data_IF_393916224574
#
_entry.id   IF_393916224574
#
_cell.length_a   1.000
_cell.length_b   1.000
_cell.length_c   1.000
_cell.angle_alpha   90.00
_cell.angle_beta   90.00
_cell.angle_gamma   90.00
#
_symmetry.space_group_name_H-M   'P 1'
#
loop_
_entity.id
_entity.type
_entity.pdbx_description
1 polymer ?
#
# COMPACT_ATOMS: atom_id res chain seq x y z
N UNK A 1 -21.19 -20.05 37.46
CA UNK A 1 -20.39 -18.94 37.28
C UNK A 1 -19.57 -19.33 36.09
N UNK A 2 -18.66 -20.22 37.29
CA UNK A 2 -17.45 -20.61 36.21
C UNK A 2 -17.61 -21.56 35.03
N UNK A 3 -18.63 -21.71 34.87
CA UNK A 3 -18.84 -22.34 33.09
C UNK A 3 -19.17 -22.11 32.17
N UNK A 4 -19.66 -20.47 32.22
CA UNK A 4 -20.26 -19.66 31.12
C UNK A 4 -18.63 -18.83 31.34
N UNK A 5 -18.19 -18.72 32.16
CA UNK A 5 -16.53 -17.90 32.13
C UNK A 5 -15.40 -18.70 31.06
N UNK A 6 -15.84 -19.75 31.46
CA UNK A 6 -14.52 -20.93 30.73
C UNK A 6 -14.61 -21.03 29.32
N UNK A 7 -16.19 -21.36 29.04
CA UNK A 7 -16.97 -20.88 27.49
C UNK A 7 -16.66 -19.86 27.03
N UNK A 8 -16.72 -18.95 27.34
CA UNK A 8 -16.68 -17.69 27.01
C UNK A 8 -15.08 -17.49 26.51
N UNK A 9 -14.11 -18.29 27.68
CA UNK A 9 -12.64 -17.91 27.15
C UNK A 9 -12.12 -18.53 26.17
N UNK A 10 -12.84 -19.99 26.13
CA UNK A 10 -12.13 -20.82 24.60
C UNK A 10 -12.91 -20.21 23.51
N UNK A 11 -14.19 -19.62 23.27
CA UNK A 11 -14.33 -19.25 22.29
C UNK A 11 -13.99 -17.89 21.80
N UNK A 12 -12.98 -17.10 22.83
CA UNK A 12 -12.58 -15.77 22.77
C UNK A 12 -10.75 -16.39 22.38
N UNK A 13 -10.65 -17.14 22.99
CA UNK A 13 -9.44 -17.86 22.57
C UNK A 13 -8.96 -18.36 20.97
N UNK A 14 -10.04 -19.04 20.64
CA UNK A 14 -10.40 -19.83 19.42
C UNK A 14 -10.72 -18.62 18.43
N UNK A 15 -10.99 -17.18 18.98
CA UNK A 15 -11.57 -16.46 17.88
C UNK A 15 -10.15 -15.70 17.69
N UNK A 16 -9.19 -15.65 18.82
CA UNK A 16 -7.84 -14.86 18.40
C UNK A 16 -7.34 -15.39 17.76
N UNK A 17 -6.87 -17.33 17.96
CA UNK A 17 -6.31 -17.97 16.74
C UNK A 17 -7.19 -17.49 15.38
N UNK A 18 -8.27 -17.61 15.32
CA UNK A 18 -8.72 -17.59 14.00
C UNK A 18 -8.11 -15.77 13.32
N UNK A 19 -8.09 -14.89 14.20
CA UNK A 19 -7.99 -13.60 13.64
C UNK A 19 -6.33 -13.49 13.03
N UNK A 20 -5.29 -13.96 14.04
CA UNK A 20 -4.58 -14.73 13.69
C UNK A 20 -3.94 -15.16 12.04
N UNK A 21 -4.63 -16.34 12.20
CA UNK A 21 -4.65 -16.80 10.71
C UNK A 21 -5.93 -16.22 9.85
N UNK A 22 -5.88 -14.65 9.76
CA UNK A 22 -6.70 -13.63 9.23
C UNK A 22 -8.09 -13.97 8.91
N UNK A 23 -8.29 -15.47 9.21
CA UNK A 23 -9.97 -15.70 9.38
C UNK A 23 -11.03 -15.24 10.36
N UNK A 24 -11.16 -13.77 9.37
CA UNK A 24 -11.42 -12.62 10.35
C UNK A 24 -13.31 -12.98 10.48
N UNK A 25 -14.08 -13.68 9.36
CA UNK A 25 -15.92 -13.86 9.40
C UNK A 25 -15.65 -15.44 10.82
N UNK A 26 -14.27 -16.59 10.78
CA UNK A 26 -14.49 -16.82 11.47
C UNK A 26 -14.08 -16.38 13.27
N UNK A 27 -13.34 -15.71 13.29
CA UNK A 27 -12.85 -14.72 14.43
C UNK A 27 -14.40 -14.07 14.72
N UNK A 28 -14.76 -13.29 14.24
CA UNK A 28 -15.96 -12.55 14.28
C UNK A 28 -16.96 -13.33 14.99
N UNK A 29 -17.15 -14.79 14.56
CA UNK A 29 -18.36 -16.20 14.70
C UNK A 29 -17.94 -16.29 16.53
N UNK A 30 -16.94 -16.79 16.58
CA UNK A 30 -16.13 -17.15 18.00
C UNK A 30 -16.52 -15.71 18.84
N UNK A 31 -15.75 -14.68 18.62
CA UNK A 31 -16.01 -13.55 20.00
C UNK A 31 -17.89 -12.96 19.79
N UNK A 32 -18.10 -13.37 19.22
CA UNK A 32 -20.04 -13.24 19.48
C UNK A 32 -20.25 -14.42 19.82
N UNK A 33 -19.71 -15.81 19.98
CA UNK A 33 -20.14 -16.64 20.66
C UNK A 33 -19.66 -16.24 22.55
N UNK A 34 -18.30 -16.27 22.44
CA UNK A 34 -18.22 -15.70 23.66
C UNK A 34 -18.81 -14.49 24.40
N UNK A 35 -19.32 -13.52 23.89
CA UNK A 35 -20.10 -12.68 24.22
C UNK A 35 -21.59 -12.86 24.65
N UNK A 36 -22.18 -14.05 23.85
CA UNK A 36 -23.60 -14.45 24.33
C UNK A 36 -23.28 -15.12 25.69
N UNK A 37 -22.13 -15.69 26.72
CA UNK A 37 -22.04 -16.00 27.54
C UNK A 37 -21.14 -14.76 28.94
N UNK A 38 -20.39 -14.28 28.27
CA UNK A 38 -20.30 -12.75 28.93
C UNK A 38 -20.16 -11.04 28.37
N UNK A 39 -21.48 -10.91 28.10
CA UNK A 39 -21.91 -10.32 27.08
C UNK A 39 -21.33 -8.73 27.10
N UNK A 40 -20.41 -8.30 28.31
CA UNK A 40 -19.48 -6.99 28.61
C UNK A 40 -18.06 -7.03 28.65
N UNK A 41 -18.10 -8.81 28.40
CA UNK A 41 -16.19 -8.07 27.93
C UNK A 41 -15.13 -7.64 27.49
N UNK A 42 -14.65 -6.49 28.31
CA UNK A 42 -14.29 -5.82 27.24
C UNK A 42 -13.44 -6.31 26.05
N UNK A 43 -12.67 -6.74 26.57
CA UNK A 43 -11.36 -7.35 25.80
C UNK A 43 -11.77 -8.55 24.53
N UNK A 44 -12.80 -8.86 24.36
CA UNK A 44 -13.53 -9.75 23.70
C UNK A 44 -14.45 -8.47 22.70
N UNK A 45 -15.65 -7.58 22.91
CA UNK A 45 -15.37 -6.19 22.48
C UNK A 45 -14.55 -5.67 21.45
N UNK A 46 -13.24 -5.51 22.06
CA UNK A 46 -11.77 -4.85 21.58
C UNK A 46 -11.53 -5.78 20.26
N UNK A 47 -11.42 -7.07 20.78
CA UNK A 47 -11.10 -7.94 19.30
C UNK A 47 -12.17 -8.25 18.19
N UNK A 48 -13.46 -8.13 18.45
CA UNK A 48 -14.57 -7.86 17.83
C UNK A 48 -14.86 -6.69 16.95
N UNK A 49 -14.17 -5.68 17.83
CA UNK A 49 -14.00 -4.09 16.88
C UNK A 49 -13.38 -4.02 16.18
N UNK A 50 -11.38 -5.13 16.52
CA UNK A 50 -10.54 -5.05 15.52
C UNK A 50 -10.60 -6.23 14.23
N UNK A 51 -11.64 -7.11 14.05
CA UNK A 51 -12.64 -8.09 13.09
C UNK A 51 -13.53 -6.78 12.46
N UNK A 52 -13.92 -6.02 13.08
CA UNK A 52 -14.86 -4.89 11.95
C UNK A 52 -14.19 -4.14 11.28
N UNK A 53 -13.08 -3.92 11.86
CA UNK A 53 -12.34 -3.06 11.09
C UNK A 53 -11.40 -3.92 9.57
N UNK A 54 -10.92 -5.22 10.21
CA UNK A 54 -10.46 -5.88 9.12
C UNK A 54 -11.51 -6.20 7.86
N UNK A 55 -12.96 -6.30 8.10
CA UNK A 55 -13.92 -6.98 7.20
C UNK A 55 -14.48 -5.40 6.40
N UNK A 56 -13.61 -4.22 7.37
CA UNK A 56 -14.10 -2.83 6.98
C UNK A 56 -15.66 -2.98 7.01
N UNK A 57 -16.14 -3.09 8.23
CA UNK A 57 -17.42 -2.57 8.36
C UNK A 57 -17.42 -1.64 9.79
N UNK A 58 -16.97 -0.29 8.97
CA UNK A 58 -16.66 0.33 9.88
C UNK A 58 -17.99 1.23 10.93
N UNK A 59 -19.54 1.26 10.90
CA UNK A 59 -20.49 1.77 11.13
C UNK A 59 -20.17 0.40 12.69
N UNK A 60 -20.56 -0.79 12.12
CA UNK A 60 -20.88 -1.79 13.41
C UNK A 60 -19.53 -2.14 14.16
N UNK A 61 -18.45 -1.59 13.90
CA UNK A 61 -17.15 -1.36 14.51
C UNK A 61 -17.50 0.12 15.51
N UNK A 62 -18.04 1.34 14.96
CA UNK A 62 -18.07 2.28 16.27
C UNK A 62 -19.66 1.92 16.62
N UNK A 63 -20.50 1.26 16.69
CA UNK A 63 -21.09 0.52 17.52
C UNK A 63 -20.79 -0.23 18.61
N UNK A 64 -19.29 -0.24 18.96
CA UNK A 64 -18.93 -1.26 19.47
C UNK A 64 -17.73 -0.51 20.56
N UNK A 65 -17.32 0.42 19.85
CA UNK A 65 -16.78 1.32 20.38
C UNK A 65 -17.76 2.44 21.38
N UNK A 66 -18.78 2.95 20.85
CA UNK A 66 -19.71 3.18 21.82
C UNK A 66 -20.39 2.14 23.09
N UNK A 67 -20.22 1.04 22.61
CA UNK A 67 -20.68 0.07 24.09
C UNK A 67 -19.92 0.32 24.90
N UNK A 68 -18.18 -0.06 24.66
CA UNK A 68 -17.21 0.21 25.57
C UNK A 68 -17.32 1.39 26.23
N UNK A 69 -17.31 2.53 25.53
CA UNK A 69 -17.17 3.84 26.21
C UNK A 69 -18.44 3.93 27.07
N UNK A 70 -19.83 2.75 27.04
CA UNK A 70 -20.84 2.91 27.92
C UNK A 70 -20.45 2.05 29.51
N UNK A 71 -19.38 1.46 29.51
CA UNK A 71 -18.76 0.65 30.70
C UNK A 71 -17.59 0.91 31.08
N UNK A 72 -17.57 2.75 30.95
CA UNK A 72 -16.88 3.25 31.46
C UNK A 72 -15.17 2.93 31.14
N UNK A 73 -14.47 1.68 30.05
CA UNK A 73 -14.01 1.67 30.22
C UNK A 73 -12.61 1.93 29.57
N UNK A 74 -11.36 2.06 30.30
CA UNK A 74 -10.30 3.32 29.54
C UNK A 74 -8.78 2.20 29.21
N UNK A 75 -8.61 1.88 28.49
CA UNK A 75 -7.26 1.15 28.49
C UNK A 75 -6.50 1.59 27.05
N UNK A 76 -5.43 0.94 27.34
CA UNK A 76 -4.65 0.71 25.95
C UNK A 76 -4.92 0.19 24.59
N UNK A 77 -5.42 -0.92 25.03
CA UNK A 77 -6.34 -1.62 23.98
C UNK A 77 -7.62 -0.66 22.95
N UNK A 78 -8.48 -0.08 23.86
CA UNK A 78 -9.09 0.50 23.59
C UNK A 78 -8.67 1.89 22.78
N UNK A 79 -7.83 2.60 23.63
CA UNK A 79 -7.20 4.04 22.52
C UNK A 79 -6.57 3.24 21.23
N UNK A 80 -5.98 2.11 21.30
CA UNK A 80 -5.42 1.71 20.21
C UNK A 80 -6.76 0.74 19.04
N UNK A 81 -7.80 0.37 19.59
CA UNK A 81 -8.83 0.42 18.70
C UNK A 81 -9.31 1.78 17.94
N UNK A 82 -9.68 2.92 19.20
CA UNK A 82 -9.81 3.66 18.15
C UNK A 82 -9.32 4.59 17.79
N UNK A 83 -8.00 4.64 17.82
CA UNK A 83 -6.97 5.13 16.85
C UNK A 83 -6.99 4.58 15.48
N UNK A 84 -7.45 3.23 15.98
CA UNK A 84 -6.89 2.19 14.24
C UNK A 84 -8.48 3.03 13.59
N UNK A 85 -9.62 2.63 13.95
CA UNK A 85 -11.03 2.90 13.24
C UNK A 85 -10.77 4.56 12.23
N UNK A 86 -10.33 5.66 13.52
CA UNK A 86 -9.91 7.02 12.86
C UNK A 86 -9.28 6.67 11.54
N UNK A 87 -8.19 6.07 11.92
CA UNK A 87 -7.27 5.99 10.88
C UNK A 87 -7.74 5.38 9.54
N UNK A 88 -8.75 4.40 9.68
CA UNK A 88 -8.94 3.88 8.80
C UNK A 88 -10.70 4.47 8.04
N UNK A 89 -11.38 5.50 8.87
CA UNK A 89 -12.31 6.67 8.71
C UNK A 89 -11.70 7.95 8.14
N UNK A 90 -10.19 7.59 8.02
CA UNK A 90 -9.84 9.11 7.35
C UNK A 90 -9.42 10.36 8.07
N UNK A 91 -10.04 10.28 9.75
CA UNK A 91 -10.33 11.20 11.14
C UNK A 91 -8.85 11.38 11.07
N UNK A 92 -7.91 11.48 10.37
CA UNK A 92 -6.05 11.11 10.85
C UNK A 92 -5.77 11.75 11.85
N UNK A 93 -6.41 13.47 12.33
CA UNK A 93 -6.13 14.16 13.58
C UNK A 93 -6.80 13.52 14.67
N UNK A 94 -7.89 12.81 15.07
CA UNK A 94 -8.68 12.39 15.96
C UNK A 94 -7.77 10.69 16.49
N UNK A 95 -7.20 10.08 14.76
CA UNK A 95 -6.22 9.16 15.32
C UNK A 95 -5.15 9.24 15.56
N UNK A 96 -4.61 10.91 15.55
CA UNK A 96 -3.27 11.15 16.21
C UNK A 96 -3.73 11.65 17.86
N UNK A 97 -4.62 12.42 18.19
CA UNK A 97 -5.28 12.38 19.78
C UNK A 97 -5.11 11.01 20.30
N UNK A 98 -5.89 9.78 19.85
CA UNK A 98 -6.28 8.54 20.49
C UNK A 98 -4.73 8.07 20.66
N UNK A 99 -3.99 7.77 19.36
CA UNK A 99 -2.15 7.39 19.55
C UNK A 99 -1.50 8.09 21.03
N UNK A 100 -1.72 9.58 20.82
CA UNK A 100 -0.99 9.98 22.01
C UNK A 100 -1.32 9.67 23.61
N UNK A 101 -2.73 9.45 23.64
CA UNK A 101 -3.56 8.81 25.04
C UNK A 101 -2.67 7.21 25.09
N UNK A 102 -2.65 6.53 23.90
CA UNK A 102 -1.79 5.51 24.16
C UNK A 102 -0.43 5.60 24.23
N UNK A 103 0.23 6.06 23.85
CA UNK A 103 1.74 6.87 24.07
C UNK A 103 2.04 7.32 25.73
N UNK A 104 1.09 7.82 26.16
CA UNK A 104 1.35 8.55 27.62
C UNK A 104 1.18 7.01 28.68
N UNK A 105 1.03 5.82 28.24
CA UNK A 105 0.55 4.52 29.23
C UNK A 105 1.91 4.50 29.74
N UNK A 106 1.66 4.20 31.32
CA UNK A 106 2.92 4.12 32.37
C UNK A 106 3.89 2.63 31.76
N UNK A 107 3.01 1.60 31.18
CA UNK A 107 3.50 0.33 30.57
C UNK A 107 4.09 -0.06 29.24
N UNK A 108 4.45 1.50 28.55
CA UNK A 108 4.53 0.96 26.77
C UNK A 108 5.96 0.23 26.89
N UNK A 109 5.78 -0.83 26.68
CA UNK A 109 7.19 -1.70 25.56
C UNK A 109 7.51 -0.67 24.38
N UNK A 110 8.75 -0.88 24.21
CA UNK A 110 9.75 -0.45 22.48
C UNK A 110 8.86 -1.11 21.60
N UNK A 111 8.12 -2.29 21.84
CA UNK A 111 7.64 -3.17 20.42
C UNK A 111 6.14 -2.10 19.86
N UNK A 112 5.32 -1.86 20.76
CA UNK A 112 4.18 -1.19 21.22
C UNK A 112 4.27 0.51 20.77
N UNK A 113 5.22 0.61 21.65
CA UNK A 113 5.49 2.36 20.95
C UNK A 113 6.29 2.39 19.91
N UNK A 114 6.73 1.61 19.32
CA UNK A 114 7.57 1.51 17.89
C UNK A 114 6.53 1.59 16.94
N UNK A 115 5.15 0.38 17.21
CA UNK A 115 4.10 0.47 15.87
C UNK A 115 2.90 1.47 16.41
N UNK A 116 3.11 2.54 17.47
CA UNK A 116 2.32 3.45 17.74
C UNK A 116 2.77 4.87 16.85
N UNK A 117 4.33 4.84 17.17
CA UNK A 117 4.84 6.17 16.27
C UNK A 117 5.06 5.86 14.99
N UNK A 118 4.87 4.50 14.19
CA UNK A 118 4.69 4.14 13.04
C UNK A 118 3.31 4.52 12.68
N UNK A 119 2.30 4.71 12.98
CA UNK A 119 0.87 4.90 12.51
C UNK A 119 0.85 6.10 12.83
N UNK A 120 1.15 6.88 14.23
CA UNK A 120 1.51 8.45 14.15
C UNK A 120 2.15 9.11 12.78
N UNK A 121 3.05 8.63 12.28
CA UNK A 121 3.28 8.81 11.47
C UNK A 121 2.69 8.80 10.30
N UNK A 122 2.20 7.80 9.87
CA UNK A 122 1.45 7.26 8.50
C UNK A 122 0.06 8.47 8.44
N UNK A 123 -0.60 8.94 9.58
CA UNK A 123 -1.29 9.75 9.72
C UNK A 123 -0.74 10.75 9.45
N UNK A 124 0.47 11.59 9.81
CA UNK A 124 0.58 12.64 9.91
C UNK A 124 1.80 13.02 7.99
N UNK A 125 1.77 11.58 7.40
CA UNK A 125 1.93 11.74 6.04
C UNK A 125 1.04 11.58 5.32
N UNK A 126 -0.52 11.40 6.00
CA UNK A 126 -1.92 11.51 5.22
C UNK A 126 -2.13 12.98 4.89
N UNK A 127 -1.80 13.70 5.97
CA UNK A 127 -1.91 15.00 6.79
C UNK A 127 -0.93 16.07 5.57
N UNK A 128 0.23 15.73 4.84
CA UNK A 128 1.06 15.95 3.97
C UNK A 128 2.63 16.76 4.81
N UNK A 129 2.15 15.92 6.15
CA UNK A 129 3.83 16.72 6.99
C UNK A 129 4.65 15.59 7.12
N UNK A 130 5.00 15.70 6.06
CA UNK A 130 6.06 14.28 5.76
C UNK A 130 7.42 14.46 6.36
N UNK A 131 7.86 15.82 6.85
CA UNK A 131 9.30 16.26 7.44
C UNK A 131 8.67 15.61 9.55
N UNK A 132 7.37 15.76 9.73
CA UNK A 132 7.42 15.24 11.19
C UNK A 132 6.75 13.66 11.35
N UNK A 133 6.92 13.03 9.78
CA UNK A 133 6.55 12.09 10.00
C UNK A 133 7.92 11.05 9.64
N UNK A 134 8.97 11.20 9.50
CA UNK A 134 10.23 10.99 8.66
C UNK A 134 10.45 11.02 10.65
N UNK A 135 10.31 12.03 11.13
CA UNK A 135 11.23 12.15 12.41
C UNK A 135 10.73 11.12 13.40
N UNK A 136 9.21 10.65 13.22
CA UNK A 136 8.13 9.92 14.22
C UNK A 136 8.85 8.29 13.65
N UNK A 137 8.83 8.08 12.65
CA UNK A 137 9.53 6.92 11.92
C UNK A 137 10.50 6.28 12.38
N UNK A 138 11.71 7.51 12.10
CA UNK A 138 12.86 7.37 12.57
C UNK A 138 12.95 7.22 13.99
N UNK A 139 12.47 7.39 14.99
CA UNK A 139 11.60 6.92 16.38
C UNK A 139 11.72 5.21 16.39
N UNK A 140 10.42 5.54 15.44
CA UNK A 140 10.20 4.02 15.92
C UNK A 140 10.94 2.77 15.28
N UNK A 141 11.88 3.02 14.61
CA UNK A 141 12.90 1.87 14.32
C UNK A 141 14.19 2.01 14.66
N UNK A 142 14.29 3.22 15.47
CA UNK A 142 15.36 3.08 16.60
C UNK A 142 14.60 2.54 17.84
N UNK A 143 13.67 2.32 18.14
CA UNK A 143 12.97 1.63 19.48
C UNK A 143 12.77 -0.20 18.90
N UNK A 144 12.64 -0.38 17.45
CA UNK A 144 12.38 -1.52 16.63
C UNK A 144 13.14 -1.77 15.57
N UNK A 145 14.73 -2.31 15.48
CA UNK A 145 14.97 -2.48 14.26
C UNK A 145 13.92 -3.27 13.02
N UNK A 146 13.16 -4.00 13.50
CA UNK A 146 12.45 -5.40 12.37
C UNK A 146 11.43 -4.46 12.21
N UNK A 147 10.85 -3.22 12.71
CA UNK A 147 9.69 -2.22 11.92
C UNK A 147 9.81 -2.06 10.88
N UNK A 148 9.54 -3.39 9.73
CA UNK A 148 9.88 -2.94 8.43
C UNK A 148 8.74 -2.56 7.49
N UNK A 149 7.64 -2.27 8.65
CA UNK A 149 6.40 -1.06 7.65
C UNK A 149 7.00 0.22 8.27
N UNK A 150 7.68 0.26 9.33
CA UNK A 150 8.14 1.73 10.03
C UNK A 150 9.40 2.25 8.63
N UNK A 151 9.93 1.47 8.73
CA UNK A 151 11.07 1.42 7.81
C UNK A 151 10.42 1.75 5.76
N UNK A 152 9.72 1.05 5.78
CA UNK A 152 8.97 1.16 4.38
C UNK A 152 8.49 2.59 4.46
N UNK A 153 7.48 3.06 5.58
CA UNK A 153 7.10 4.24 5.58
C UNK A 153 7.97 5.26 5.38
N UNK A 154 8.82 5.29 5.85
CA UNK A 154 10.30 6.20 6.15
C UNK A 154 10.80 6.51 4.78
N UNK A 155 10.62 5.14 3.70
CA UNK A 155 11.10 5.60 2.86
C UNK A 155 10.61 6.11 1.89
N UNK A 156 9.28 5.83 1.67
CA UNK A 156 8.32 6.41 0.84
C UNK A 156 8.32 8.29 1.12
N UNK A 157 7.76 8.24 2.12
CA UNK A 157 8.25 9.95 2.66
C UNK A 157 9.42 10.94 2.14
N UNK A 158 10.78 9.92 2.40
CA UNK A 158 11.84 10.08 1.96
C UNK A 158 11.78 10.87 0.41
N UNK A 159 11.21 9.44 -0.56
CA UNK A 159 10.94 9.46 -2.47
C UNK A 159 9.90 10.87 -1.87
N UNK A 160 8.76 11.06 -1.00
CA UNK A 160 7.93 12.26 -1.71
C UNK A 160 8.76 13.83 -1.79
N UNK A 161 9.88 13.71 -0.90
CA UNK A 161 11.05 15.10 -0.41
C UNK A 161 11.39 15.09 -0.98
N UNK A 162 12.32 14.01 -2.19
CA UNK A 162 12.94 13.70 -3.13
C UNK A 162 14.28 13.26 -2.39
N UNK A 163 14.51 13.03 -1.33
CA UNK A 163 15.52 12.70 -0.70
C UNK A 163 15.87 11.07 -1.10
N UNK A 164 16.04 10.94 -2.56
CA UNK A 164 16.25 9.62 -3.30
C UNK A 164 16.98 8.53 -2.99
N UNK A 165 17.90 9.09 -2.63
CA UNK A 165 19.26 8.02 -1.81
C UNK A 165 18.86 6.96 -1.00
N UNK A 166 18.42 8.35 0.24
CA UNK A 166 17.56 7.35 1.78
C UNK A 166 16.84 6.60 1.05
N UNK A 167 15.63 7.07 0.57
CA UNK A 167 14.33 6.81 0.07
C UNK A 167 14.36 5.44 -0.49
N UNK A 168 15.10 5.29 -1.34
CA UNK A 168 15.19 3.73 -2.00
C UNK A 168 16.00 2.77 -1.29
N UNK A 169 16.93 3.67 -0.52
CA UNK A 169 17.78 2.75 0.36
C UNK A 169 16.17 2.30 1.77
N UNK A 170 15.40 2.78 2.01
CA UNK A 170 14.68 2.39 2.88
C UNK A 170 13.31 1.67 2.37
N UNK A 171 13.33 2.14 0.67
CA UNK A 171 12.03 1.26 -0.10
C UNK A 171 12.31 -0.29 0.02
N UNK A 172 13.56 -0.60 0.14
CA UNK A 172 13.97 -2.23 0.21
C UNK A 172 13.43 -2.96 1.16
N UNK A 173 12.98 -2.11 2.00
CA UNK A 173 12.87 -3.22 3.37
C UNK A 173 11.50 -3.71 3.04
N UNK A 174 10.39 -3.64 2.02
CA UNK A 174 9.36 -3.98 1.02
C UNK A 174 9.87 -5.45 0.84
N UNK A 175 10.76 -6.09 0.92
CA UNK A 175 10.98 -7.15 0.49
C UNK A 175 11.03 -8.13 1.98
N UNK A 176 11.45 -7.90 2.72
CA UNK A 176 11.50 -8.52 4.17
C UNK A 176 9.84 -8.31 4.59
N UNK A 177 9.11 -7.13 4.82
CA UNK A 177 7.83 -6.74 4.74
C UNK A 177 7.22 -7.93 4.46
N UNK A 178 7.12 -8.10 3.21
CA UNK A 178 6.15 -9.09 1.64
C UNK A 178 6.88 -10.72 2.32
N UNK A 179 7.89 -10.94 2.98
CA UNK A 179 8.47 -12.14 2.87
C UNK A 179 8.91 -12.75 1.56
N UNK A 180 9.31 -11.63 0.56
CA UNK A 180 9.65 -12.09 -0.33
C UNK A 180 11.30 -12.70 -0.69
N UNK A 181 11.31 -13.83 -1.39
CA UNK A 181 12.60 -14.57 -2.08
C UNK A 181 13.82 -13.77 -2.58
N UNK A 182 14.20 -13.80 -2.14
CA UNK A 182 15.72 -12.84 -2.76
C UNK A 182 16.93 -13.42 -2.47
N UNK A 183 16.96 -15.31 -2.57
CA UNK A 183 17.84 -16.10 -2.59
C UNK A 183 19.17 -15.46 -3.51
N UNK A 184 18.74 -15.19 -4.78
CA UNK A 184 19.61 -14.54 -5.92
C UNK A 184 19.59 -13.47 -6.31
N UNK A 185 19.33 -12.19 -5.22
CA UNK A 185 19.51 -11.11 -5.14
C UNK A 185 20.61 -10.40 -5.36
N UNK A 186 21.26 -9.52 -6.02
CA UNK A 186 22.62 -8.91 -6.11
C UNK A 186 23.30 -8.01 -5.05
N UNK A 187 23.93 -7.89 -4.84
CA UNK A 187 24.49 -7.14 -3.65
C UNK A 187 24.85 -5.37 -4.26
N UNK A 188 25.60 -5.76 -5.58
CA UNK A 188 25.69 -4.57 -5.90
C UNK A 188 25.49 -4.10 -7.51
N UNK A 189 25.36 -3.72 -7.96
CA UNK A 189 24.35 -3.75 -9.87
C UNK A 189 25.89 -3.69 -10.45
N UNK A 190 27.36 -3.88 -10.26
CA UNK A 190 28.09 -4.59 -11.04
C UNK A 190 28.23 -6.01 -11.05
N UNK A 191 27.58 -6.66 -10.12
CA UNK A 191 27.60 -8.44 -9.79
C UNK A 191 26.63 -8.56 -11.13
N UNK A 192 25.96 -8.77 -11.40
CA UNK A 192 25.00 -8.60 -12.86
C UNK A 192 25.80 -8.66 -14.41
N UNK A 193 26.86 -7.79 -14.41
CA UNK A 193 27.26 -7.47 -15.82
C UNK A 193 28.02 -9.14 -16.20
N UNK A 194 27.59 -9.50 -17.53
CA UNK A 194 27.35 -10.54 -18.06
C UNK A 194 26.79 -11.09 -18.05
N UNK A 195 25.81 -11.47 -17.08
CA UNK A 195 24.98 -12.35 -16.60
C UNK A 195 23.56 -12.18 -16.58
N UNK A 196 22.98 -13.43 -16.37
CA UNK A 196 21.45 -13.84 -17.35
C UNK A 196 20.64 -13.19 -15.84
N UNK A 197 20.05 -12.41 -16.26
CA UNK A 197 18.97 -11.81 -14.99
C UNK A 197 17.41 -12.37 -15.02
N UNK A 198 16.67 -12.44 -14.20
CA UNK A 198 14.95 -11.86 -14.12
C UNK A 198 14.69 -10.83 -13.16
N UNK A 199 13.86 -10.62 -14.44
CA UNK A 199 13.46 -9.27 -13.48
C UNK A 199 12.09 -9.66 -13.12
N UNK A 200 11.65 -9.52 -11.84
CA UNK A 200 10.04 -9.95 -11.07
C UNK A 200 9.22 -8.79 -11.01
N UNK A 201 8.06 -8.23 -11.92
CA UNK A 201 7.33 -7.52 -11.63
C UNK A 201 6.65 -8.00 -10.08
N UNK A 202 6.28 -6.85 -9.20
CA UNK A 202 5.83 -6.54 -8.48
C UNK A 202 4.56 -5.73 -8.28
N UNK A 203 3.82 -6.32 -7.26
CA UNK A 203 2.49 -5.04 -6.98
C UNK A 203 1.68 -4.61 -8.20
N UNK A 204 1.65 -3.64 -8.29
CA UNK A 204 0.47 -3.04 -8.99
C UNK A 204 0.85 -2.86 -10.81
N UNK A 205 0.12 -3.06 -11.63
CA UNK A 205 0.52 -2.80 -12.94
C UNK A 205 0.90 -1.57 -13.35
N UNK A 206 0.26 -0.34 -12.43
CA UNK A 206 1.03 1.00 -12.44
C UNK A 206 3.02 1.39 -11.70
N UNK A 207 2.73 0.21 -11.01
CA UNK A 207 3.92 0.18 -10.31
C UNK A 207 4.95 -0.68 -11.78
N UNK A 208 4.67 -1.61 -12.34
CA UNK A 208 5.36 -2.17 -13.20
C UNK A 208 5.63 -0.98 -14.41
N UNK A 209 4.46 -0.87 -14.97
CA UNK A 209 5.07 0.45 -15.68
C UNK A 209 5.73 1.45 -15.28
N UNK A 210 5.75 2.11 -13.68
CA UNK A 210 6.73 3.34 -13.28
C UNK A 210 8.16 3.00 -13.39
N UNK A 211 8.21 1.72 -12.75
CA UNK A 211 9.96 1.24 -12.60
C UNK A 211 10.63 0.40 -13.76
N UNK A 212 9.68 0.26 -14.93
CA UNK A 212 10.25 -0.28 -16.00
C UNK A 212 10.41 0.64 -16.88
N UNK A 213 10.60 2.14 -16.27
CA UNK A 213 11.86 2.81 -16.94
C UNK A 213 13.54 2.89 -16.83
N UNK A 214 14.15 2.24 -15.74
CA UNK A 214 15.22 1.91 -15.49
C UNK A 214 15.61 0.42 -16.23
N UNK A 215 14.57 -0.27 -16.66
CA UNK A 215 14.88 -1.80 -17.21
C UNK A 215 16.03 -1.30 -18.78
N UNK A 216 16.08 -0.14 -18.98
CA UNK A 216 17.17 0.16 -20.23
C UNK A 216 18.57 0.65 -19.52
N UNK A 217 18.28 1.14 -18.29
CA UNK A 217 20.08 1.11 -17.59
C UNK A 217 20.46 -0.37 -17.41
N UNK A 218 19.50 -1.05 -17.47
CA UNK A 218 20.80 -2.61 -16.89
C UNK A 218 21.36 -3.04 -18.39
N UNK A 219 21.17 -2.48 -19.62
CA UNK A 219 21.76 -3.12 -20.65
C UNK A 219 23.73 -2.24 -20.88
N UNK A 220 23.57 -1.64 -19.79
CA UNK A 220 25.57 -0.62 -19.47
C UNK A 220 25.91 -1.75 -18.70
N UNK A 221 25.10 -3.54 -18.51
CA UNK A 221 25.60 -4.32 -17.45
C UNK A 221 25.58 -5.80 -18.29
N UNK A 222 24.33 -6.02 -18.78
CA UNK A 222 23.87 -7.57 -19.64
C UNK A 222 23.59 -6.99 -20.59
N UNK A 223 23.15 -8.30 -21.29
CA UNK A 223 22.27 -8.47 -22.76
C UNK A 223 21.19 -9.30 -22.32
N UNK A 224 21.51 -10.67 -21.48
CA UNK A 224 20.20 -11.20 -21.06
C UNK A 224 19.41 -11.24 -20.14
N UNK A 225 18.35 -10.70 -20.09
CA UNK A 225 17.64 -10.23 -19.61
C UNK A 225 16.18 -10.70 -19.73
N UNK A 226 15.16 -11.56 -18.86
CA UNK A 226 14.28 -11.69 -19.25
C UNK A 226 12.98 -10.96 -17.76
N UNK A 227 12.31 -10.21 -18.66
CA UNK A 227 11.19 -9.68 -17.44
C UNK A 227 10.10 -10.69 -17.53
N UNK A 228 9.37 -10.95 -16.28
CA UNK A 228 8.21 -10.94 -16.13
C UNK A 228 7.31 -10.14 -15.74
N UNK A 229 6.01 -9.70 -16.87
CA UNK A 229 5.17 -8.76 -16.46
C UNK A 229 3.60 -9.47 -16.28
N UNK A 230 2.96 -8.95 -16.08
CA UNK A 230 1.00 -9.13 -16.21
C UNK A 230 0.86 -9.39 -17.15
N UNK A 231 -0.19 -10.40 -17.15
CA UNK A 231 -0.40 -10.17 -18.95
C UNK A 231 -1.20 -9.14 -19.23
N UNK A 232 -2.01 -8.36 -19.18
CA UNK A 232 -2.29 -6.96 -19.30
C UNK A 232 -1.57 -6.27 -20.27
N UNK A 233 -0.28 -6.60 -19.93
CA UNK A 233 0.90 -5.50 -19.77
C UNK A 233 1.77 -5.90 -21.26
N UNK A 234 1.55 -7.45 -21.98
CA UNK A 234 2.42 -8.16 -22.68
C UNK A 234 2.49 -7.23 -24.06
N UNK A 235 1.65 -6.84 -24.38
CA UNK A 235 1.72 -5.65 -25.74
C UNK A 235 1.85 -4.10 -25.35
N UNK A 236 2.26 -3.92 -24.34
CA UNK A 236 2.43 -2.73 -23.87
C UNK A 236 4.06 -2.55 -24.07
N UNK A 237 4.88 -3.32 -23.56
CA UNK A 237 6.23 -3.50 -23.79
C UNK A 237 6.61 -3.80 -25.33
N UNK A 238 7.58 -3.26 -25.94
CA UNK A 238 8.44 -3.90 -27.15
C UNK A 238 9.85 -3.51 -27.33
N UNK A 239 10.58 -4.16 -27.15
CA UNK A 239 12.25 -4.05 -26.93
C UNK A 239 13.08 -5.23 -27.33
N UNK A 240 13.88 -5.55 -28.50
CA UNK A 240 14.20 -6.75 -28.59
C UNK A 240 15.61 -7.10 -28.02
N UNK A 241 16.17 -5.91 -26.85
CA UNK A 241 17.01 -6.39 -26.18
C UNK A 241 16.76 -7.11 -24.66
N UNK A 242 15.34 -6.92 -24.49
CA UNK A 242 14.26 -7.58 -23.45
C UNK A 242 13.30 -9.26 -24.01
N UNK A 243 13.64 -10.24 -23.06
CA UNK A 243 12.49 -10.87 -23.38
C UNK A 243 11.45 -10.76 -22.28
N UNK A 244 10.09 -10.10 -22.56
CA UNK A 244 8.80 -10.25 -21.74
C UNK A 244 8.22 -11.57 -22.01
N UNK A 245 7.93 -11.93 -20.74
CA UNK A 245 7.16 -12.63 -20.50
C UNK A 245 5.56 -12.59 -19.59
N UNK A 246 5.00 -13.41 -19.62
CA UNK A 246 3.99 -13.59 -18.83
C UNK A 246 3.51 -14.43 -17.84
N UNK A 247 4.76 -15.35 -18.47
CA UNK A 247 4.65 -17.01 -17.24
C UNK A 247 5.15 -16.61 -16.05
N UNK A 248 4.02 -17.04 -14.88
CA UNK A 248 4.15 -16.53 -13.53
C UNK A 248 5.29 -17.84 -12.94
N UNK A 249 5.49 -18.91 -13.93
CA UNK A 249 6.37 -20.28 -13.35
C UNK A 249 7.60 -20.47 -14.10
N UNK A 250 8.57 -18.99 -14.28
CA UNK A 250 9.66 -19.17 -14.56
C UNK A 250 10.65 -19.89 -13.78
N UNK A 251 11.78 -20.83 -14.10
CA UNK A 251 12.54 -21.59 -13.36
C UNK A 251 13.26 -20.61 -12.85
N UNK A 252 13.86 -20.47 -11.85
CA UNK A 252 14.99 -19.80 -10.82
C UNK A 252 15.68 -20.19 -11.50
N UNK A 253 16.49 -21.71 -11.12
CA UNK A 253 17.92 -22.02 -11.67
C UNK A 253 18.22 -21.84 -13.02
N UNK A 254 18.18 -21.09 -13.55
CA UNK A 254 17.82 -20.81 -15.23
C UNK A 254 18.87 -19.26 -15.45
N UNK A 255 18.50 -18.91 -13.76
CA UNK A 255 19.19 -17.51 -14.12
C UNK A 255 20.28 -17.60 -12.79
N UNK A 256 21.47 -16.05 -13.04
CA UNK A 256 22.13 -15.66 -12.02
C UNK A 256 21.76 -15.10 -11.11
N UNK A 257 21.01 -13.97 -11.05
CA UNK A 257 19.83 -12.95 -10.75
C UNK A 257 18.81 -13.10 -10.73
N UNK A 258 18.07 -12.94 -10.09
CA UNK A 258 16.48 -12.33 -9.70
C UNK A 258 16.33 -11.11 -9.48
N UNK A 259 15.84 -10.36 -9.62
CA UNK A 259 15.41 -8.63 -8.81
C UNK A 259 13.53 -8.31 -9.41
N UNK A 260 13.30 -8.03 -8.17
CA UNK A 260 11.83 -7.36 -8.42
C UNK A 260 12.31 -5.43 -8.95
N UNK A 261 11.24 -5.65 -10.15
CA UNK A 261 11.13 -4.28 -10.27
C UNK A 261 11.82 -3.52 -9.89
N UNK A 262 10.58 -3.00 -8.44
CA UNK A 262 10.71 -2.01 -7.24
C UNK A 262 12.09 -1.59 -7.02
N UNK A 263 12.94 -2.81 -7.05
CA UNK A 263 14.42 -2.37 -6.58
C UNK A 263 15.71 -1.91 -7.70
N UNK A 264 15.31 -2.13 -8.94
CA UNK A 264 16.14 -1.34 -9.88
C UNK A 264 16.43 0.44 -9.58
N UNK A 265 15.50 1.33 -8.58
CA UNK A 265 16.33 2.55 -8.47
C UNK A 265 17.31 2.08 -7.71
N UNK A 266 17.03 1.62 -6.55
CA UNK A 266 17.81 1.34 -5.56
C UNK A 266 19.50 0.78 -5.50
N UNK A 267 19.26 -0.50 -7.00
CA UNK A 267 20.55 -0.69 -7.14
C UNK A 267 21.57 0.25 -8.27
N UNK A 268 20.84 0.60 -9.05
CA UNK A 268 21.01 1.18 -9.91
C UNK A 268 21.57 3.14 -9.72
N UNK A 269 21.14 3.13 -8.10
CA UNK A 269 21.76 4.66 -7.36
C UNK A 269 21.34 5.56 -8.13
N UNK A 270 19.59 5.43 -8.55
CA UNK A 270 18.98 6.49 -8.97
C UNK A 270 18.15 8.07 -8.05
N UNK A 271 19.29 8.79 -8.38
CA UNK A 271 19.14 10.74 -8.03
C UNK A 271 18.04 11.33 -8.69
N UNK A 272 18.01 10.77 -10.52
CA UNK A 272 17.39 11.59 -11.40
C UNK A 272 16.98 10.77 -12.28
N UNK A 273 16.86 11.79 -13.64
CA UNK A 273 16.20 10.89 -14.76
C UNK A 273 15.85 10.07 -15.03
N UNK A 274 14.25 10.04 -14.47
CA UNK A 274 13.66 9.40 -14.55
C UNK A 274 12.58 9.00 -15.46
N UNK A 275 12.98 9.69 -16.89
CA UNK A 275 12.27 9.42 -18.05
C UNK A 275 11.87 7.98 -18.27
N UNK A 276 10.54 7.84 -18.74
CA UNK A 276 10.60 6.22 -19.76
C UNK A 276 11.81 6.05 -20.87
N UNK A 277 12.34 5.47 -21.38
CA UNK A 277 12.73 5.73 -23.09
C UNK A 277 11.58 5.42 -23.59
N UNK A 278 11.33 5.84 -24.70
CA UNK A 278 10.57 5.51 -26.12
C UNK A 278 10.87 4.24 -26.46
N UNK A 279 11.99 4.12 -26.62
CA UNK A 279 12.68 2.44 -27.25
C UNK A 279 11.78 1.05 -26.77
N UNK A 280 10.93 1.52 -25.31
CA UNK A 280 10.87 0.13 -24.36
C UNK A 280 9.37 0.05 -24.90
N UNK A 281 8.39 1.06 -25.31
CA UNK A 281 6.87 1.17 -25.26
C UNK A 281 6.92 0.67 -26.75
N UNK A 282 5.74 -0.42 -27.09
CA UNK A 282 5.31 -0.75 -27.61
C UNK A 282 4.50 0.40 -28.72
N UNK A 283 5.02 0.95 -30.19
CA UNK A 283 4.73 2.45 -30.35
C UNK A 283 2.57 2.03 -30.96
N UNK A 284 2.61 0.92 -31.71
CA UNK A 284 1.58 0.04 -31.98
C UNK A 284 0.58 0.61 -30.85
N UNK A 285 0.85 0.55 -29.44
CA UNK A 285 -0.61 0.85 -28.34
C UNK A 285 -1.21 2.26 -28.38
N UNK A 286 -0.12 3.42 -29.20
CA UNK A 286 0.00 4.56 -28.94
C UNK A 286 -1.02 5.24 -30.41
N UNK A 287 -1.46 3.88 -31.51
CA UNK A 287 -2.07 4.23 -32.45
C UNK A 287 -3.51 4.26 -32.53
N UNK A 288 -3.75 5.76 -31.88
CA UNK A 288 -5.01 6.23 -31.27
C UNK A 288 -5.86 6.44 -32.53
N UNK A 289 -7.03 6.55 -32.91
CA UNK A 289 -7.93 7.55 -33.67
C UNK A 289 -8.35 8.16 -33.18
N UNK A 290 -6.92 9.44 -32.80
CA UNK A 290 -7.23 10.79 -32.08
C UNK A 290 -7.42 11.58 -33.43
N UNK A 291 -8.56 12.31 -33.80
CA UNK A 291 -8.72 13.33 -34.93
C UNK A 291 -7.04 14.46 -34.79
N UNK A 292 -6.93 14.32 -37.10
CA UNK A 292 -6.16 14.56 -36.51
C UNK A 292 -6.09 16.39 -36.80
N UNK A 293 -7.33 17.34 -36.18
CA UNK A 293 -7.48 18.59 -36.36
C UNK A 293 -6.94 19.16 -35.34
N UNK A 294 -6.59 20.27 -36.01
CA UNK A 294 -5.38 21.53 -35.09
C UNK A 294 -6.41 21.92 -33.99
N UNK A 295 -6.82 21.05 -32.86
CA UNK A 295 -7.50 20.99 -31.75
C UNK A 295 -6.45 20.52 -30.81
N UNK A 296 -6.76 21.13 -29.68
CA UNK A 296 -5.91 20.76 -28.27
C UNK A 296 -6.37 19.98 -27.84
N UNK A 297 -5.67 18.57 -27.70
CA UNK A 297 -6.76 17.48 -27.07
C UNK A 297 -6.49 17.07 -26.23
N UNK A 298 -7.32 17.32 -24.91
CA UNK A 298 -7.14 16.99 -23.46
C UNK A 298 -7.76 15.56 -23.25
N UNK A 299 -7.30 14.88 -22.41
CA UNK A 299 -7.51 13.25 -21.92
C UNK A 299 -7.66 13.40 -20.67
N UNK A 300 -8.97 12.76 -20.21
CA UNK A 300 -8.95 12.52 -18.75
C UNK A 300 -9.71 11.71 -17.73
N UNK A 301 -8.72 11.86 -16.65
CA UNK A 301 -9.19 10.45 -16.23
C UNK A 301 -9.10 10.71 -14.58
N UNK A 302 -10.15 10.48 -13.95
CA UNK A 302 -10.51 11.19 -12.61
C UNK A 302 -10.80 10.51 -11.26
N UNK A 303 -10.96 9.52 -11.66
CA UNK A 303 -11.51 8.24 -10.40
C UNK A 303 -10.68 7.47 -10.79
N UNK A 304 -10.12 6.94 -9.03
CA UNK A 304 -8.89 5.50 -9.56
C UNK A 304 -10.01 4.13 -9.36
N UNK A 305 -9.76 3.11 -8.75
CA UNK A 305 -10.21 1.93 -8.68
C UNK A 305 -11.07 2.12 -7.29
N UNK A 306 -12.65 1.50 -7.95
CA UNK A 306 -13.09 1.94 -6.68
C UNK A 306 -12.80 1.24 -5.39
N UNK A 307 -12.10 -0.52 -5.59
CA UNK A 307 -11.80 -1.62 -4.66
C UNK A 307 -10.86 -1.06 -3.77
N UNK A 308 -10.23 0.23 -4.41
CA UNK A 308 -8.82 -0.05 -3.56
C UNK A 308 -9.31 1.09 -2.29
N UNK A 309 -8.64 0.84 -0.97
CA UNK A 309 -8.59 1.55 0.00
C UNK A 309 -9.12 2.56 0.40
N UNK A 310 -8.09 3.47 -0.37
CA UNK A 310 -7.83 5.13 -0.19
C UNK A 310 -8.48 5.61 -1.72
N UNK A 311 -9.38 5.25 -2.43
CA UNK A 311 -9.88 5.83 -3.55
C UNK A 311 -10.57 6.95 -3.36
N UNK A 312 -11.07 6.94 -1.98
CA UNK A 312 -11.58 8.51 -2.17
C UNK A 312 -10.57 9.39 -1.82
N UNK A 313 -9.48 9.48 -1.76
CA UNK A 313 -8.43 10.20 -1.57
C UNK A 313 -7.76 10.76 -3.12
N UNK A 314 -8.24 9.72 -4.28
CA UNK A 314 -7.44 10.08 -5.45
C UNK A 314 -8.81 10.26 -6.66
N UNK A 315 -10.06 10.41 -5.59
CA UNK A 315 -10.82 9.84 -7.40
C UNK A 315 -11.73 11.54 -6.80
N UNK A 316 -12.69 12.09 -7.94
CA UNK A 316 -13.62 13.25 -7.32
C UNK A 316 -14.64 13.14 -8.24
N UNK A 317 -15.52 14.03 -8.20
CA UNK A 317 -17.02 13.35 -9.26
C UNK A 317 -16.39 14.45 -10.52
N UNK A 318 -16.63 13.86 -11.36
CA UNK A 318 -16.62 14.69 -12.54
C UNK A 318 -17.57 15.95 -12.77
N UNK A 319 -18.89 16.40 -12.05
CA UNK A 319 -19.06 17.47 -12.16
C UNK A 319 -18.37 18.45 -11.49
N UNK A 320 -17.22 18.06 -11.10
CA UNK A 320 -16.26 19.36 -10.43
C UNK A 320 -15.28 19.89 -11.69
N UNK A 321 -15.27 19.55 -12.59
CA UNK A 321 -15.05 19.61 -13.99
C UNK A 321 -15.56 20.06 -15.08
N UNK A 322 -16.87 20.53 -14.42
CA UNK A 322 -17.95 21.03 -15.61
C UNK A 322 -17.84 22.20 -16.23
N UNK A 323 -16.92 22.95 -15.52
CA UNK A 323 -16.26 24.21 -16.03
C UNK A 323 -14.76 24.63 -16.61
N UNK A 324 -14.50 23.63 -17.02
CA UNK A 324 -13.63 22.75 -18.02
C UNK A 324 -14.06 22.82 -19.10
N UNK A 325 -15.25 21.66 -19.41
CA UNK A 325 -15.76 21.80 -20.61
C UNK A 325 -16.93 22.66 -21.08
N UNK A 326 -17.12 23.74 -20.88
CA UNK A 326 -17.23 25.26 -21.08
C UNK A 326 -16.08 25.97 -22.40
N UNK A 327 -14.87 25.30 -22.06
CA UNK A 327 -13.71 25.41 -22.92
C UNK A 327 -13.78 24.94 -24.50
N UNK A 328 -14.92 23.95 -24.68
CA UNK A 328 -14.77 22.84 -25.62
C UNK A 328 -15.16 24.13 -27.43
N UNK A 329 -15.51 25.20 -27.35
CA UNK A 329 -15.65 26.40 -28.36
C UNK A 329 -14.38 26.30 -28.13
N UNK A 330 -13.10 26.60 -27.85
CA UNK A 330 -12.09 27.04 -27.71
C UNK A 330 -11.03 26.78 -28.68
N UNK A 331 -11.43 25.35 -29.61
CA UNK A 331 -10.56 25.07 -30.27
C UNK A 331 -10.08 23.69 -29.43
N UNK A 332 -10.65 23.11 -28.25
CA UNK A 332 -10.22 22.61 -27.51
C UNK A 332 -11.41 20.96 -27.59
N UNK A 333 -10.66 19.77 -27.93
CA UNK A 333 -11.16 18.29 -27.51
C UNK A 333 -11.09 17.76 -25.99
N UNK A 334 -12.09 17.33 -25.07
CA UNK A 334 -11.93 16.48 -24.44
C UNK A 334 -12.51 14.97 -25.02
N UNK A 335 -11.53 13.82 -24.28
CA UNK A 335 -11.31 12.88 -24.35
C UNK A 335 -11.37 12.05 -23.15
N UNK A 336 -12.53 11.32 -23.02
CA UNK A 336 -12.68 10.49 -21.45
C UNK A 336 -11.52 8.98 -22.14
N UNK A 337 -10.55 8.96 -20.68
CA UNK A 337 -9.58 8.01 -20.90
C UNK A 337 -9.55 7.25 -19.71
N UNK A 338 -10.99 7.65 -18.98
CA UNK A 338 -11.81 7.01 -17.92
C UNK A 338 -11.82 5.30 -17.82
N UNK A 339 -11.32 4.24 -17.78
CA UNK A 339 -11.85 2.90 -17.80
C UNK A 339 -13.37 2.96 -17.17
N UNK A 340 -12.93 3.18 -15.78
CA UNK A 340 -14.65 2.51 -15.27
C UNK A 340 -15.21 4.18 -14.39
N UNK A 341 -16.88 4.77 -15.60
CA UNK A 341 -17.61 5.49 -15.05
C UNK A 341 -18.05 4.72 -13.45
N UNK A 342 -18.28 5.61 -12.98
CA UNK A 342 -18.90 5.53 -11.56
C UNK A 342 -20.45 6.06 -12.18
N UNK A 343 -21.26 5.17 -11.24
CA UNK A 343 -22.82 5.79 -11.36
C UNK A 343 -23.16 7.49 -11.09
N UNK A 344 -22.31 7.80 -10.33
CA UNK A 344 -22.56 9.43 -10.01
C UNK A 344 -22.07 10.02 -11.16
N UNK A 345 -21.30 9.84 -12.29
CA UNK A 345 -20.30 10.37 -12.93
C UNK A 345 -21.30 10.01 -14.44
N UNK A 346 -22.50 9.36 -14.51
CA UNK A 346 -23.02 8.84 -15.85
C UNK A 346 -23.54 10.04 -16.29
N UNK A 347 -24.23 10.90 -16.06
CA UNK A 347 -24.60 11.87 -16.64
C UNK A 347 -24.31 12.95 -16.29
#
# INVERSE_FOLDING_TARGET
MNDNFNIAKNFFETGEDFFLKKKYDEAEKNFNLSLKFLPDRVSTLINLGLCKIKLKEYDKCLEIINKIQTLNHNSFDFQNLKSLYFGETLQFKKAIDEINKCLNSKNLNNFDKSNLLNYKGIAYSKLSKYEESIKLQKEAVQLNENNFDAQCNLGFNNLVLENFEIGWKQYEFRLKKNNLDILKYPEKISDIKNKKILIRAEQGIGDVIMFSRFLIDLLFYTTDISVEIPSVLKNFFRNDQFNFTTKKTIKLNNFDFEIFIGSLPYLLNKKNNFKIKSNLLNPQIFNTQVPKDKSFKIGLAWSGNKNFKYDRLRSFKLKYLSKLFSLKNQNIDFFCLQKDIRECDKD
#
